data_IF_322061838024
#
_entry.id   IF_322061838024
#
_cell.length_a   1.000
_cell.length_b   1.000
_cell.length_c   1.000
_cell.angle_alpha   90.00
_cell.angle_beta   90.00
_cell.angle_gamma   90.00
#
_symmetry.space_group_name_H-M   'P 1'
#
loop_
_entity.id
_entity.type
_entity.pdbx_description
1 polymer ?
#
# COMPACT_ATOMS: atom_id res chain seq x y z
N UNK A 1 -26.80 -0.72 9.22
CA UNK A 1 -26.43 0.63 9.09
C UNK A 1 -25.32 1.20 10.43
N UNK A 2 -26.38 1.68 11.55
CA UNK A 2 -26.01 2.63 12.57
C UNK A 2 -24.61 1.13 13.23
N UNK A 3 -24.26 -0.14 13.68
CA UNK A 3 -23.22 -0.49 13.69
C UNK A 3 -21.97 -0.53 13.13
N UNK A 4 -22.19 -0.53 12.14
CA UNK A 4 -21.05 -0.32 11.08
C UNK A 4 -20.24 0.94 11.72
N UNK A 5 -21.04 2.27 11.55
CA UNK A 5 -20.79 3.43 11.47
C UNK A 5 -19.81 3.47 13.18
N UNK A 6 -20.38 3.12 13.96
CA UNK A 6 -19.39 3.02 15.31
C UNK A 6 -18.47 2.05 15.84
N UNK A 7 -18.28 1.00 14.56
CA UNK A 7 -17.37 0.13 14.79
C UNK A 7 -16.16 0.30 13.49
N UNK A 8 -16.86 1.62 12.64
CA UNK A 8 -15.31 2.10 11.85
C UNK A 8 -15.29 3.98 12.65
N UNK A 9 -15.80 3.94 13.31
CA UNK A 9 -15.78 5.39 14.00
C UNK A 9 -15.74 6.11 12.90
N UNK A 10 -17.11 6.16 12.20
CA UNK A 10 -17.88 7.08 11.39
C UNK A 10 -18.47 8.56 11.64
N UNK A 11 -18.06 9.10 11.43
CA UNK A 11 -18.44 10.51 12.21
C UNK A 11 -19.42 11.06 10.90
N UNK A 12 -18.99 11.00 9.42
CA UNK A 12 -19.49 12.36 8.83
C UNK A 12 -19.51 10.88 7.38
N UNK A 13 -20.77 11.10 7.04
CA UNK A 13 -21.39 9.94 6.03
C UNK A 13 -20.64 10.19 4.55
N UNK A 14 -19.58 11.08 4.42
CA UNK A 14 -18.94 10.97 3.57
C UNK A 14 -17.08 10.02 3.53
N UNK A 15 -16.98 9.80 4.96
CA UNK A 15 -16.09 8.84 5.47
C UNK A 15 -16.20 7.59 4.73
N UNK A 16 -17.98 7.21 4.34
CA UNK A 16 -17.99 5.65 3.93
C UNK A 16 -17.36 5.83 2.68
N UNK A 17 -17.26 6.81 1.63
CA UNK A 17 -16.22 6.50 0.27
C UNK A 17 -14.88 5.36 1.06
N UNK A 18 -14.17 5.49 2.02
CA UNK A 18 -12.97 4.72 2.50
C UNK A 18 -13.25 3.03 2.27
N UNK A 19 -14.31 2.90 3.31
CA UNK A 19 -15.06 1.63 2.99
C UNK A 19 -15.61 0.71 1.99
N UNK A 20 -16.06 1.59 0.84
CA UNK A 20 -16.17 1.44 -0.09
C UNK A 20 -15.84 1.23 -0.80
N UNK A 21 -14.18 2.42 -1.36
CA UNK A 21 -13.35 2.20 -1.89
C UNK A 21 -12.11 0.90 -1.92
N UNK A 22 -11.80 0.38 -0.47
CA UNK A 22 -11.64 -0.31 0.31
C UNK A 22 -12.14 -1.74 -0.03
N UNK A 23 -13.31 -1.96 -0.06
CA UNK A 23 -14.26 -3.55 -0.63
C UNK A 23 -14.11 -3.52 -2.37
N UNK A 24 -14.44 -2.62 -3.30
CA UNK A 24 -13.94 -2.17 -4.31
C UNK A 24 -12.88 -2.52 -5.16
N UNK A 25 -11.60 -1.96 -4.38
CA UNK A 25 -10.17 -2.56 -4.77
C UNK A 25 -9.88 -3.59 -3.86
N UNK A 26 -10.44 -4.75 -3.04
CA UNK A 26 -10.43 -5.89 -2.59
C UNK A 26 -10.92 -6.89 -3.89
N UNK A 27 -12.08 -6.24 -4.37
CA UNK A 27 -12.62 -6.97 -5.03
C UNK A 27 -12.04 -7.06 -6.88
N UNK A 28 -11.86 -6.06 -6.82
CA UNK A 28 -10.79 -5.82 -8.66
C UNK A 28 -9.62 -6.63 -8.47
N UNK A 29 -8.88 -6.58 -7.55
CA UNK A 29 -7.84 -7.85 -6.60
C UNK A 29 -8.01 -8.59 -6.46
N UNK A 30 -8.92 -9.38 -6.00
CA UNK A 30 -9.04 -10.60 -6.34
C UNK A 30 -9.88 -11.03 -7.44
N UNK A 31 -10.71 -10.18 -8.64
CA UNK A 31 -11.16 -10.71 -9.47
C UNK A 31 -10.02 -10.74 -10.75
N UNK A 32 -8.68 -10.04 -10.52
CA UNK A 32 -7.58 -9.75 -11.34
C UNK A 32 -6.46 -11.06 -10.99
N UNK A 33 -6.57 -11.40 -9.69
CA UNK A 33 -5.85 -13.07 -9.04
C UNK A 33 -6.25 -14.35 -9.59
N UNK A 34 -7.68 -14.23 -9.52
CA UNK A 34 -7.82 -15.46 -10.08
C UNK A 34 -8.20 -15.53 -11.35
N UNK A 35 -8.09 -14.55 -12.60
CA UNK A 35 -8.40 -14.79 -14.07
C UNK A 35 -6.68 -15.10 -14.39
N UNK A 36 -5.63 -14.64 -13.65
CA UNK A 36 -4.03 -15.31 -13.65
C UNK A 36 -3.92 -16.27 -13.15
N UNK A 37 -5.07 -17.05 -12.25
CA UNK A 37 -4.78 -18.80 -11.62
C UNK A 37 -5.66 -19.43 -12.61
N UNK A 38 -6.64 -19.13 -13.22
CA UNK A 38 -7.65 -19.68 -13.97
C UNK A 38 -7.87 -19.30 -15.21
N UNK A 39 -6.69 -19.04 -16.05
CA UNK A 39 -7.28 -18.32 -17.29
C UNK A 39 -7.57 -19.39 -18.92
N UNK A 40 -7.58 -20.40 -18.26
CA UNK A 40 -8.10 -21.27 -18.93
C UNK A 40 -9.68 -22.24 -18.91
N UNK A 41 -10.22 -21.96 -17.71
CA UNK A 41 -11.35 -22.25 -17.45
C UNK A 41 -12.34 -21.07 -17.64
N UNK A 42 -13.78 -22.22 -17.56
CA UNK A 42 -14.86 -21.19 -18.04
C UNK A 42 -15.10 -20.13 -16.38
N UNK A 43 -15.98 -18.79 -17.15
CA UNK A 43 -16.67 -17.76 -16.48
C UNK A 43 -17.20 -17.81 -14.92
N UNK A 44 -17.62 -19.18 -15.14
CA UNK A 44 -18.72 -19.76 -13.71
C UNK A 44 -17.29 -19.87 -12.81
N UNK A 45 -16.80 -20.38 -12.76
CA UNK A 45 -15.83 -21.47 -12.24
C UNK A 45 -14.68 -20.19 -11.78
N UNK A 46 -14.09 -19.07 -12.82
CA UNK A 46 -13.36 -18.11 -12.04
C UNK A 46 -14.30 -16.85 -11.38
N UNK A 47 -15.47 -16.97 -11.11
CA UNK A 47 -16.33 -16.01 -10.81
C UNK A 47 -16.31 -16.69 -9.24
N UNK A 48 -16.67 -18.45 -9.27
CA UNK A 48 -16.55 -18.76 -8.06
C UNK A 48 -15.08 -18.41 -7.10
N UNK A 49 -13.98 -18.84 -8.02
CA UNK A 49 -13.10 -18.51 -7.41
C UNK A 49 -12.15 -16.93 -6.72
N UNK A 50 -12.86 -16.32 -7.69
CA UNK A 50 -12.48 -14.88 -7.21
C UNK A 50 -13.78 -14.46 -5.88
N UNK A 51 -14.59 -15.30 -5.84
CA UNK A 51 -15.78 -14.83 -4.87
C UNK A 51 -15.05 -15.57 -2.94
N UNK A 52 -14.41 -16.76 -3.17
CA UNK A 52 -13.98 -17.47 -2.38
C UNK A 52 -12.47 -16.54 -2.12
N UNK A 53 -11.41 -15.92 -3.10
CA UNK A 53 -10.86 -15.29 -2.69
C UNK A 53 -10.61 -13.47 -2.14
N UNK A 54 -12.00 -13.67 -2.50
CA UNK A 54 -12.67 -12.47 -2.07
C UNK A 54 -12.38 -12.17 -0.25
N UNK A 55 -13.76 -13.07 -0.21
CA UNK A 55 -13.53 -13.61 1.28
C UNK A 55 -12.76 -14.13 2.00
N UNK A 56 -11.46 -14.75 1.49
CA UNK A 56 -10.51 -14.41 2.47
C UNK A 56 -9.23 -13.84 2.35
N UNK A 57 -9.09 -12.73 1.45
CA UNK A 57 -8.23 -11.56 1.37
C UNK A 57 -9.12 -10.42 2.57
N UNK A 58 -10.33 -10.62 2.64
CA UNK A 58 -11.32 -9.60 3.13
C UNK A 58 -11.00 -10.09 4.46
N UNK A 59 -11.07 -11.35 4.92
CA UNK A 59 -11.10 -12.02 6.69
C UNK A 59 -9.41 -11.57 7.16
N UNK A 60 -8.12 -12.05 6.28
CA UNK A 60 -7.08 -11.30 6.10
C UNK A 60 -6.86 -9.86 6.44
N UNK A 61 -7.53 -9.40 5.76
CA UNK A 61 -7.33 -7.82 5.68
C UNK A 61 -7.97 -7.10 7.35
N UNK A 62 -8.70 -7.72 7.51
CA UNK A 62 -9.81 -7.67 9.01
C UNK A 62 -8.84 -7.77 9.94
N UNK A 63 -7.96 -8.70 10.01
CA UNK A 63 -7.34 -9.45 10.80
C UNK A 63 -5.81 -8.13 11.00
N UNK A 64 -5.59 -7.59 9.81
CA UNK A 64 -4.33 -7.10 9.77
C UNK A 64 -4.68 -5.59 9.99
N UNK A 65 -5.47 -4.95 10.31
CA UNK A 65 -6.07 -3.94 10.59
C UNK A 65 -6.18 -4.17 12.36
N UNK A 66 -6.79 -4.94 12.65
CA UNK A 66 -7.06 -5.41 14.24
C UNK A 66 -5.49 -5.37 15.06
N UNK A 67 -4.08 -5.62 14.23
CA UNK A 67 -2.88 -6.36 14.78
C UNK A 67 -2.12 -4.47 14.36
N UNK A 68 -2.33 -3.83 13.42
CA UNK A 68 -1.87 -2.59 13.08
C UNK A 68 -2.54 -1.72 14.19
N UNK A 69 -4.15 -1.65 14.58
CA UNK A 69 -4.72 -0.42 15.10
C UNK A 69 -3.73 -0.41 16.39
N UNK A 70 -3.76 -0.97 16.82
CA UNK A 70 -3.07 -1.01 18.41
C UNK A 70 -1.30 -0.25 18.43
N UNK A 71 -1.11 -0.12 17.09
CA UNK A 71 0.46 0.07 16.79
C UNK A 71 0.13 1.32 16.02
N UNK A 72 -0.45 1.98 15.30
CA UNK A 72 -0.61 3.09 14.27
C UNK A 72 -1.47 3.73 15.31
N UNK A 73 -1.16 4.93 15.67
CA UNK A 73 -1.59 6.02 15.98
C UNK A 73 -2.47 7.01 15.23
N UNK A 74 -3.73 6.43 15.02
CA UNK A 74 -4.67 7.12 13.92
C UNK A 74 -5.74 7.59 14.70
N UNK A 75 -6.69 8.96 14.42
CA UNK A 75 -7.56 8.96 15.01
C UNK A 75 -8.70 8.63 15.16
N UNK A 76 -9.02 8.20 13.59
CA UNK A 76 -10.42 7.24 13.43
C UNK A 76 -9.58 5.76 12.86
N UNK A 77 -10.96 4.61 13.34
CA UNK A 77 -10.47 3.31 12.92
C UNK A 77 -10.51 3.24 11.06
N UNK A 78 -11.34 4.23 10.48
CA UNK A 78 -11.62 4.24 8.90
C UNK A 78 -10.49 5.26 8.00
N UNK A 79 -9.54 5.32 8.87
CA UNK A 79 -8.32 5.95 8.23
C UNK A 79 -7.35 5.64 7.89
N UNK A 80 -7.59 3.97 8.52
CA UNK A 80 -6.47 2.78 8.30
C UNK A 80 -6.45 2.89 6.70
N UNK A 81 -7.83 2.48 6.44
CA UNK A 81 -8.22 2.22 5.12
C UNK A 81 -7.45 3.44 3.78
N UNK A 82 -7.59 4.66 4.46
CA UNK A 82 -6.88 5.93 3.49
C UNK A 82 -5.31 5.44 3.91
N UNK A 83 -4.50 5.25 4.64
CA UNK A 83 -3.25 4.83 4.81
C UNK A 83 -3.18 3.39 4.01
N UNK A 84 -4.04 2.80 3.98
CA UNK A 84 -3.57 1.58 2.88
C UNK A 84 -3.54 1.86 1.75
N UNK A 85 -4.44 3.15 1.03
CA UNK A 85 -4.60 3.37 -0.41
C UNK A 85 -2.88 4.52 -0.50
N UNK A 86 -2.34 4.86 0.42
CA UNK A 86 -1.27 5.79 0.21
C UNK A 86 0.09 5.22 -0.12
N UNK A 87 -0.05 4.03 0.99
CA UNK A 87 0.95 2.59 0.83
C UNK A 87 0.73 2.11 -0.47
N UNK A 88 -0.25 2.02 -1.05
CA UNK A 88 -0.44 1.31 -2.31
C UNK A 88 0.25 2.31 -3.57
N UNK A 89 -0.52 3.27 -3.73
CA UNK A 89 -0.02 4.54 -4.60
C UNK A 89 1.35 4.82 -4.65
N UNK A 90 2.12 4.98 -3.53
CA UNK A 90 3.53 5.21 -2.95
C UNK A 90 4.60 4.03 -3.55
N UNK A 91 3.51 2.68 -3.65
CA UNK A 91 4.68 1.30 -3.71
C UNK A 91 5.06 1.25 -5.46
N UNK A 92 3.84 1.77 -5.98
CA UNK A 92 3.51 1.28 -7.11
C UNK A 92 4.21 2.61 -7.96
N UNK A 93 3.84 4.06 -7.69
CA UNK A 93 4.86 5.32 -7.86
C UNK A 93 6.64 4.79 -7.76
N UNK A 94 6.82 4.66 -6.76
CA UNK A 94 8.73 3.92 -6.61
C UNK A 94 9.24 3.23 -7.67
N UNK A 95 8.37 2.36 -8.04
CA UNK A 95 8.57 1.46 -9.36
C UNK A 95 8.49 1.87 -10.48
N UNK A 96 8.15 3.00 -10.35
CA UNK A 96 7.68 3.63 -11.99
C UNK A 96 8.72 4.67 -12.15
N UNK A 97 9.05 5.18 -10.53
CA UNK A 97 10.50 6.52 -10.38
C UNK A 97 11.88 5.71 -10.87
N UNK A 98 11.55 4.73 -9.65
CA UNK A 98 12.76 3.66 -10.05
C UNK A 98 13.51 3.28 -11.63
N UNK A 99 13.04 2.66 -12.09
CA UNK A 99 13.38 2.36 -13.56
C UNK A 99 13.87 3.48 -14.36
N UNK A 100 12.94 4.87 -14.66
CA UNK A 100 14.11 5.80 -15.70
C UNK A 100 15.23 6.53 -14.62
N UNK A 101 15.21 6.42 -13.56
CA UNK A 101 16.24 6.74 -12.84
C UNK A 101 18.06 6.11 -13.24
N UNK A 102 17.65 4.25 -12.97
CA UNK A 102 18.86 3.46 -13.26
C UNK A 102 18.58 3.67 -14.73
N UNK A 103 18.22 3.44 -15.39
CA UNK A 103 18.40 4.11 -17.08
C UNK A 103 18.91 5.67 -17.18
N UNK A 104 18.57 5.87 -16.47
CA UNK A 104 19.43 7.56 -16.95
C UNK A 104 20.66 7.81 -16.35
N UNK A 105 21.30 6.68 -15.38
CA UNK A 105 22.62 6.56 -14.56
C UNK A 105 23.32 5.28 -15.44
N UNK A 106 23.00 5.10 -16.75
CA UNK A 106 23.24 4.33 -17.68
C UNK A 106 23.70 2.90 -17.43
N UNK A 107 23.05 2.66 -16.19
CA UNK A 107 23.14 1.06 -15.85
C UNK A 107 21.94 0.39 -16.38
N UNK A 108 22.96 -0.55 -17.00
CA UNK A 108 21.76 -1.80 -17.99
C UNK A 108 21.84 -3.29 -17.23
N UNK A 109 21.16 -3.86 -17.87
CA UNK A 109 21.38 -5.62 -17.42
C UNK A 109 22.40 -6.14 -17.93
N UNK A 110 22.48 -5.37 -19.06
CA UNK A 110 23.84 -5.51 -19.86
C UNK A 110 25.13 -5.47 -19.44
N UNK A 111 25.14 -3.93 -18.80
CA UNK A 111 26.40 -4.09 -18.55
C UNK A 111 26.72 -4.05 -16.71
N UNK A 112 25.75 -4.46 -16.12
CA UNK A 112 26.06 -4.59 -14.46
C UNK A 112 25.38 -5.82 -14.53
N UNK A 113 26.25 -6.76 -13.55
CA UNK A 113 25.84 -8.15 -12.80
C UNK A 113 24.15 -7.68 -11.90
N UNK A 114 23.39 -8.72 -12.59
CA UNK A 114 22.05 -8.72 -12.73
C UNK A 114 21.84 -8.51 -11.16
N UNK A 115 22.91 -8.99 -10.04
CA UNK A 115 22.43 -8.79 -8.63
C UNK A 115 22.74 -7.36 -7.97
N UNK A 116 23.95 -6.53 -8.65
CA UNK A 116 24.39 -5.81 -8.03
C UNK A 116 23.21 -4.52 -8.35
N UNK A 117 22.50 -4.40 -10.06
CA UNK A 117 21.87 -4.23 -10.78
C UNK A 117 20.45 -4.08 -10.17
N UNK A 118 19.73 -4.69 -9.22
CA UNK A 118 18.80 -5.15 -8.45
C UNK A 118 18.61 -4.39 -6.97
N UNK A 119 20.12 -4.69 -6.17
CA UNK A 119 20.47 -3.94 -4.94
C UNK A 119 20.57 -2.46 -5.69
N UNK A 120 20.95 -1.95 -6.40
CA UNK A 120 20.78 -0.35 -6.60
C UNK A 120 19.37 -0.30 -6.94
N UNK A 121 18.85 -0.49 -7.67
CA UNK A 121 17.19 -0.35 -8.23
C UNK A 121 16.71 -0.37 -6.94
N UNK A 122 16.46 -1.36 -6.07
CA UNK A 122 15.92 -1.31 -4.67
C UNK A 122 16.38 -0.03 -3.41
N UNK A 123 17.49 0.28 -2.97
CA UNK A 123 18.51 1.27 -2.87
C UNK A 123 17.37 2.86 -3.17
N UNK A 124 17.55 3.17 -4.67
CA UNK A 124 16.97 4.06 -5.43
C UNK A 124 15.86 4.47 -5.27
N UNK A 125 15.14 3.17 -5.21
CA UNK A 125 13.79 2.79 -4.97
C UNK A 125 13.35 3.26 -4.05
N UNK A 126 13.77 3.01 -2.83
CA UNK A 126 13.97 2.91 -1.40
C UNK A 126 13.82 4.68 -1.11
N UNK A 127 14.98 5.82 -1.43
CA UNK A 127 14.68 7.02 -1.62
C UNK A 127 14.59 7.37 -2.02
N UNK A 128 13.44 7.23 -3.00
CA UNK A 128 12.04 8.02 -4.03
C UNK A 128 10.97 7.60 -3.33
N UNK A 129 10.76 6.25 -2.56
CA UNK A 129 9.80 5.29 -1.77
C UNK A 129 9.26 6.59 -0.49
N UNK A 130 10.66 7.31 0.26
CA UNK A 130 10.82 7.81 1.40
C UNK A 130 10.11 9.45 0.97
N UNK A 131 10.24 10.41 -0.46
CA UNK A 131 9.48 11.43 -0.17
C UNK A 131 8.30 11.44 -0.96
N UNK A 132 8.21 10.48 -1.82
CA UNK A 132 6.66 10.06 -2.26
C UNK A 132 5.68 9.79 -0.89
N UNK A 133 6.15 8.86 0.19
CA UNK A 133 5.24 8.62 1.06
C UNK A 133 4.96 9.70 1.60
N UNK A 134 6.12 10.56 2.23
CA UNK A 134 5.35 12.16 2.53
C UNK A 134 4.73 12.97 1.68
N UNK A 135 4.88 12.94 0.54
CA UNK A 135 4.06 13.55 -0.58
C UNK A 135 2.89 13.01 -0.56
N UNK A 136 2.32 11.93 -0.94
CA UNK A 136 1.22 11.20 -0.93
C UNK A 136 0.59 11.35 0.52
N UNK A 137 1.20 11.27 1.45
CA UNK A 137 0.59 11.45 2.86
C UNK A 137 -0.06 13.11 3.01
N UNK A 138 0.87 13.99 2.69
CA UNK A 138 0.31 14.82 2.95
C UNK A 138 -1.00 15.12 1.52
N UNK A 139 -1.05 15.24 0.71
CA UNK A 139 -2.25 14.65 0.16
C UNK A 139 -3.23 14.65 0.59
N UNK A 140 -3.08 13.30 0.98
CA UNK A 140 -4.08 12.58 1.45
C UNK A 140 -4.76 12.78 3.03
N UNK A 141 -3.66 13.87 3.38
CA UNK A 141 -4.19 14.56 5.06
C UNK A 141 -3.60 14.03 6.26
N UNK A 142 -2.51 13.06 5.68
CA UNK A 142 -2.11 12.41 7.07
C UNK A 142 -0.70 12.01 6.76
N UNK A 143 -0.17 13.61 6.91
CA UNK A 143 1.42 14.22 6.71
C UNK A 143 1.72 13.39 8.50
N UNK A 144 1.39 13.93 9.40
CA UNK A 144 1.74 13.50 10.67
C UNK A 144 2.17 12.15 10.70
N UNK A 145 1.34 11.18 10.42
CA UNK A 145 1.20 9.86 10.67
C UNK A 145 2.48 9.14 9.44
N UNK A 146 2.63 10.11 8.48
CA UNK A 146 3.59 9.51 7.45
C UNK A 146 4.96 9.96 7.96
N UNK A 147 5.17 11.51 8.51
CA UNK A 147 6.13 11.70 8.88
C UNK A 147 6.86 11.28 9.88
N UNK A 148 5.52 10.92 11.15
CA UNK A 148 6.65 9.78 12.12
C UNK A 148 6.85 8.56 11.18
N UNK A 149 5.83 8.28 10.96
CA UNK A 149 6.35 6.55 10.27
C UNK A 149 8.13 6.86 9.37
N UNK A 150 8.07 7.55 8.49
CA UNK A 150 9.44 7.74 7.73
C UNK A 150 10.64 8.51 8.85
N UNK A 151 10.24 9.04 9.80
CA UNK A 151 11.64 9.26 10.88
C UNK A 151 11.31 7.68 11.80
N UNK A 152 10.85 7.58 12.25
CA UNK A 152 11.57 5.80 12.85
C UNK A 152 11.49 5.29 11.66
N UNK A 153 11.52 4.82 10.51
CA UNK A 153 12.55 3.99 9.27
C UNK A 153 13.64 4.58 9.35
N UNK A 154 13.81 6.18 9.04
CA UNK A 154 15.26 6.66 8.85
C UNK A 154 16.14 6.48 10.39
N UNK A 155 15.59 6.53 11.17
CA UNK A 155 15.84 6.18 12.79
C UNK A 155 16.85 4.73 12.46
N UNK A 156 15.66 3.80 12.22
CA UNK A 156 16.25 2.17 11.80
C UNK A 156 17.52 2.16 10.87
N UNK A 157 17.42 2.85 10.04
CA UNK A 157 18.36 2.81 9.22
C UNK A 157 19.60 3.63 9.57
N UNK A 158 20.03 4.41 10.52
CA UNK A 158 21.18 5.16 10.92
C UNK A 158 21.21 6.45 10.89
N UNK A 159 20.41 6.41 10.10
CA UNK A 159 20.39 8.40 9.79
C UNK A 159 19.83 8.82 10.80
N UNK A 160 19.24 8.69 12.10
CA UNK A 160 18.74 9.32 13.03
C UNK A 160 19.54 10.62 13.25
N UNK A 161 20.53 10.75 13.03
CA UNK A 161 21.44 12.08 13.57
C UNK A 161 20.85 13.51 12.75
N UNK A 162 20.43 13.02 11.82
CA UNK A 162 19.99 14.05 10.82
C UNK A 162 18.76 14.71 10.87
N UNK A 163 17.65 13.86 11.66
CA UNK A 163 16.49 14.09 12.06
C UNK A 163 15.91 14.82 13.44
N UNK A 164 17.18 15.62 14.32
CA UNK A 164 16.94 16.19 15.46
C UNK A 164 17.20 17.26 15.10
#
# INVERSE_FOLDING_TARGET
MKTFKTNWEIQHNWQLIFPLLGIIGLFFSSYRLSLKMTSSLPLLVTAGITLLLFLVLLKLILWIFKKLEGKWVVDHRWEMIRIFIVFAITGTSSMYVGRPIIKLLGITKENLNPFIYWVLFIIIGLLFYQVLLVAFGWLFGQFKFFWEFEKKMLKRFGLGRFLD
#
